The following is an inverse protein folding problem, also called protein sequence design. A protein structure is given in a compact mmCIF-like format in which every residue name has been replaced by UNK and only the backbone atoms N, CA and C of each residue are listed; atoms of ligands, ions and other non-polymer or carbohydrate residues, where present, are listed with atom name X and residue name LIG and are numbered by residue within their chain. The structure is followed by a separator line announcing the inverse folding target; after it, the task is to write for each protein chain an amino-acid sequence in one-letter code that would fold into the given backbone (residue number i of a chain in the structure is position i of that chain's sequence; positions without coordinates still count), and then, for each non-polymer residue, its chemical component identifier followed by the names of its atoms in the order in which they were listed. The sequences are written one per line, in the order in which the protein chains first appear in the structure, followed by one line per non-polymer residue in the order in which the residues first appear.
data_IF_543262602914
#
_entry.id   IF_543262602914
#
_cell.length_a   1.000
_cell.length_b   1.000
_cell.length_c   1.000
_cell.angle_alpha   90.00
_cell.angle_beta   90.00
_cell.angle_gamma   90.00
#
_symmetry.space_group_name_H-M   'P 1'
#
loop_
_entity.id
_entity.type
_entity.pdbx_description
1 polymer ?
#
# COMPACT_ATOMS: atom_id res chain seq x y z
N UNK A 1 -6.32 9.65 3.26
CA UNK A 1 -6.95 8.51 2.03
C UNK A 1 -7.69 7.70 3.07
N UNK A 2 -7.27 7.12 4.12
CA UNK A 2 -8.26 6.14 4.71
C UNK A 2 -9.46 6.21 5.18
N UNK A 3 -9.54 7.60 6.15
CA UNK A 3 -10.63 7.76 6.45
C UNK A 3 -11.39 8.85 5.19
N UNK A 4 -11.13 9.09 3.82
CA UNK A 4 -11.85 9.66 2.90
C UNK A 4 -12.22 8.47 2.34
N UNK A 5 -11.89 7.10 2.34
CA UNK A 5 -11.98 5.67 1.65
C UNK A 5 -13.40 4.83 2.66
N UNK A 6 -13.25 5.30 4.13
CA UNK A 6 -14.08 5.01 5.13
C UNK A 6 -15.45 5.88 4.82
N UNK A 7 -15.44 7.12 4.34
CA UNK A 7 -16.26 7.73 4.31
C UNK A 7 -17.31 7.50 2.81
N UNK A 8 -16.23 7.33 1.46
CA UNK A 8 -17.21 6.94 0.96
C UNK A 8 -17.80 5.22 0.88
N UNK A 9 -17.04 4.79 1.26
CA UNK A 9 -17.78 3.44 2.09
C UNK A 9 -19.10 3.62 2.09
N UNK A 10 -19.12 4.13 3.50
CA UNK A 10 -20.49 4.96 4.27
C UNK A 10 -21.50 5.73 3.36
N UNK A 11 -20.93 6.40 2.33
CA UNK A 11 -21.88 7.36 1.41
C UNK A 11 -22.67 6.55 0.58
N UNK A 12 -21.81 5.27 0.28
CA UNK A 12 -22.82 4.14 -0.38
C UNK A 12 -23.52 3.24 -0.13
N UNK A 13 -23.13 3.21 1.23
CA UNK A 13 -24.33 1.86 1.79
C UNK A 13 -25.35 2.80 1.60
N UNK A 14 -26.24 1.48 1.62
CA UNK A 14 -28.29 1.50 1.07
C UNK A 14 -28.41 1.97 -0.58
N UNK A 15 -27.39 3.00 -1.14
CA UNK A 15 -27.43 2.80 -2.49
C UNK A 15 -27.21 1.76 -2.91
N UNK A 16 -28.19 1.37 -4.39
CA UNK A 16 -28.41 0.33 -4.71
C UNK A 16 -26.82 0.40 -5.65
N UNK A 17 -25.83 0.92 -5.13
CA UNK A 17 -24.53 1.12 -5.94
C UNK A 17 -23.46 -0.39 -5.44
N UNK A 18 -23.06 -0.92 -7.10
CA UNK A 18 -21.88 -1.86 -6.91
C UNK A 18 -20.46 -1.05 -6.93
N UNK A 19 -20.63 -0.09 -5.88
CA UNK A 19 -19.03 0.47 -5.90
C UNK A 19 -18.46 0.42 -5.00
N UNK A 20 -17.22 -0.26 -4.42
CA UNK A 20 -16.17 -0.86 -3.53
C UNK A 20 -15.51 0.43 -3.67
N UNK A 21 -14.72 1.15 -2.34
CA UNK A 21 -13.64 1.69 -2.33
C UNK A 21 -12.90 1.07 -1.22
N UNK A 22 -11.79 1.09 -1.37
CA UNK A 22 -10.44 0.37 -0.66
C UNK A 22 -9.28 1.05 -0.51
N UNK A 23 -8.62 0.96 0.59
CA UNK A 23 -7.40 1.89 0.44
C UNK A 23 -6.46 0.88 1.09
N UNK A 24 -5.17 0.32 0.46
CA UNK A 24 -4.21 -0.45 0.22
C UNK A 24 -2.55 0.00 0.30
N UNK A 25 -1.96 0.04 1.72
CA UNK A 25 -0.90 0.59 2.13
C UNK A 25 0.39 -1.05 1.40
N UNK A 26 0.90 -1.24 0.13
CA UNK A 26 1.37 -1.42 -0.63
C UNK A 26 2.96 -2.04 0.33
N UNK A 27 3.47 -1.40 1.24
CA UNK A 27 4.52 -1.86 1.66
C UNK A 27 5.90 -1.28 1.52
N UNK A 28 6.89 -1.40 1.55
CA UNK A 28 8.11 -0.84 1.08
C UNK A 28 8.78 -1.46 0.03
N UNK A 29 8.23 -0.53 -1.07
CA UNK A 29 8.62 -1.19 -2.68
C UNK A 29 9.87 -0.71 -3.34
N UNK A 30 10.47 -1.45 -4.07
CA UNK A 30 12.15 -0.70 -4.64
C UNK A 30 11.30 0.10 -6.06
N UNK A 31 10.69 1.01 -6.36
CA UNK A 31 10.48 2.13 -7.16
C UNK A 31 11.34 3.45 -7.08
N UNK A 32 10.94 4.08 -7.87
CA UNK A 32 11.84 5.03 -7.97
C UNK A 32 11.87 6.41 -6.89
N UNK A 33 10.65 6.37 -6.54
CA UNK A 33 10.46 7.45 -5.33
C UNK A 33 11.29 6.78 -4.03
N UNK A 34 11.06 5.67 -3.75
CA UNK A 34 12.27 4.99 -2.65
C UNK A 34 13.82 5.03 -2.83
N UNK A 35 14.20 4.95 -4.10
CA UNK A 35 15.68 5.82 -4.85
C UNK A 35 15.53 7.01 -4.18
N UNK A 36 14.33 7.85 -4.50
CA UNK A 36 14.92 9.34 -3.88
C UNK A 36 15.22 9.00 -2.73
N UNK A 37 14.42 8.64 -1.86
CA UNK A 37 14.43 8.77 -0.28
C UNK A 37 16.14 8.28 0.69
N UNK A 38 16.56 7.14 -0.61
CA UNK A 38 17.31 6.74 -0.29
C UNK A 38 18.72 7.73 -0.78
N UNK A 39 18.49 8.72 -1.57
CA UNK A 39 19.50 9.78 -1.69
C UNK A 39 19.22 11.05 -1.14
N UNK A 40 18.62 11.18 -0.20
CA UNK A 40 18.07 12.59 0.71
C UNK A 40 19.14 12.31 1.82
N UNK A 41 19.45 13.72 2.08
CA UNK A 41 20.74 13.37 3.17
C UNK A 41 20.02 13.75 4.35
N UNK A 42 20.15 12.97 5.79
CA UNK A 42 20.20 13.00 7.28
C UNK A 42 19.21 13.52 7.37
N UNK A 43 20.27 14.66 7.10
CA UNK A 43 19.85 16.49 7.66
C UNK A 43 18.34 16.79 7.88
N UNK A 44 17.93 16.62 6.32
CA UNK A 44 16.50 16.61 5.32
C UNK A 44 15.52 15.38 5.98
N UNK A 45 15.78 14.31 5.93
CA UNK A 45 15.37 13.16 6.52
C UNK A 45 15.87 12.15 7.54
N UNK A 46 15.55 12.38 9.31
CA UNK A 46 16.40 11.43 9.71
C UNK A 46 16.52 9.87 9.48
N UNK A 47 15.16 9.30 8.98
CA UNK A 47 14.76 8.00 8.82
C UNK A 47 15.57 7.27 7.70
N UNK A 48 16.47 8.10 6.48
CA UNK A 48 16.92 7.49 5.27
C UNK A 48 18.07 6.45 5.74
N UNK A 49 18.29 6.36 7.32
CA UNK A 49 19.79 5.02 7.30
C UNK A 49 18.47 3.55 7.11
N UNK A 50 16.98 3.97 7.63
CA UNK A 50 16.07 2.62 7.02
C UNK A 50 16.13 1.95 5.89
N UNK A 51 15.80 3.05 5.33
CA UNK A 51 15.08 3.35 3.69
C UNK A 51 16.58 2.38 2.93
N UNK A 52 17.76 2.75 3.84
CA UNK A 52 19.22 2.21 3.03
C UNK A 52 19.00 0.53 3.40
N UNK A 53 19.14 0.34 4.70
CA UNK A 53 18.56 -0.76 5.63
C UNK A 53 18.10 -1.84 4.75
N UNK A 54 16.92 -1.30 4.53
CA UNK A 54 16.04 -2.26 3.97
C UNK A 54 16.19 -2.75 2.36
N UNK A 55 17.03 -1.86 1.84
CA UNK A 55 17.97 -1.83 0.21
C UNK A 55 18.55 -3.13 0.66
N UNK A 56 19.36 -2.52 1.27
CA UNK A 56 20.56 -3.88 1.65
C UNK A 56 20.24 -5.50 1.97
N UNK A 57 18.84 -5.47 2.83
CA UNK A 57 18.66 -6.47 3.45
C UNK A 57 17.72 -7.25 2.23
N UNK A 58 17.14 -6.84 1.42
CA UNK A 58 16.61 -7.46 0.35
C UNK A 58 15.64 -7.24 0.70
N UNK A 59 14.76 -6.52 1.93
CA UNK A 59 13.42 -6.39 2.63
C UNK A 59 12.51 -5.29 1.42
N UNK A 60 12.63 -5.41 0.72
CA UNK A 60 11.89 -4.38 -0.17
C UNK A 60 11.33 -5.36 -1.45
N UNK A 61 9.89 -5.38 -1.37
CA UNK A 61 9.08 -6.06 -2.85
C UNK A 61 9.59 -5.32 -3.83
N UNK A 62 9.52 -6.27 -5.33
CA UNK A 62 9.39 -5.79 -6.44
C UNK A 62 8.05 -5.04 -6.94
N UNK A 63 7.82 -3.99 -7.51
CA UNK A 63 6.67 -3.69 -8.36
C UNK A 63 5.71 -4.75 -8.49
N UNK A 64 6.12 -5.57 -9.21
CA UNK A 64 5.44 -6.89 -9.65
C UNK A 64 4.60 -7.55 -8.81
N UNK A 65 5.98 -8.19 -7.75
CA UNK A 65 5.26 -8.69 -7.15
C UNK A 65 4.04 -7.82 -6.10
N UNK A 66 4.41 -6.85 -5.73
CA UNK A 66 3.34 -5.77 -5.36
C UNK A 66 2.26 -5.76 -6.23
N UNK A 67 1.81 -5.18 -7.30
CA UNK A 67 0.87 -5.28 -8.07
C UNK A 67 -0.14 -6.83 -8.47
N UNK A 68 0.76 -7.96 -8.47
CA UNK A 68 -0.06 -9.05 -8.62
C UNK A 68 -0.65 -9.64 -7.50
N UNK A 69 -0.11 -9.02 -6.46
CA UNK A 69 -0.79 -8.92 -4.37
C UNK A 69 -2.09 -8.29 -4.44
N UNK A 70 -1.59 -6.95 -5.23
CA UNK A 70 -3.17 -6.62 -5.28
C UNK A 70 -4.38 -6.73 -6.19
N UNK A 71 -3.42 -7.58 -7.47
CA UNK A 71 -4.46 -7.53 -8.55
C UNK A 71 -5.54 -8.90 -7.77
N UNK A 72 -4.55 -9.82 -7.25
CA UNK A 72 -5.26 -10.86 -6.73
C UNK A 72 -6.69 -10.63 -5.71
N UNK A 73 -6.30 -9.71 -4.72
CA UNK A 73 -6.87 -9.28 -3.82
C UNK A 73 -8.31 -8.72 -4.05
N UNK A 74 -8.04 -7.81 -5.30
CA UNK A 74 -9.31 -7.22 -5.83
C UNK A 74 -10.10 -8.28 -6.65
N UNK A 75 -9.57 -9.00 -7.38
CA UNK A 75 -10.11 -9.92 -8.58
C UNK A 75 -10.94 -11.31 -8.08
N UNK A 76 -10.25 -11.67 -6.29
CA UNK A 76 -11.22 -12.45 -5.68
C UNK A 76 -12.19 -11.94 -4.55
N UNK A 77 -12.19 -10.71 -4.47
CA UNK A 77 -13.04 -10.20 -3.80
C UNK A 77 -12.85 -10.30 -2.30
N UNK A 78 -11.41 -10.57 -2.07
CA UNK A 78 -10.97 -10.33 -0.60
C UNK A 78 -11.38 -9.60 0.71
N UNK A 79 -11.63 -7.92 -0.08
CA UNK A 79 -11.50 -7.19 0.99
C UNK A 79 -13.16 -6.94 0.94
N UNK A 80 -13.24 -5.90 1.91
CA UNK A 80 -15.04 -5.45 2.27
C UNK A 80 -14.88 -3.86 1.77
N UNK A 81 -15.43 -3.14 1.38
CA UNK A 81 -16.04 -1.85 0.73
C UNK A 81 -15.45 -1.09 2.41
N UNK A 82 -14.62 0.00 2.04
CA UNK A 82 -14.28 0.39 3.55
C UNK A 82 -12.73 0.31 3.83
N UNK A 83 -12.56 -1.05 3.07
CA UNK A 83 -11.15 -1.97 4.01
C UNK A 83 -9.89 -0.93 3.56
N UNK A 84 -9.16 -0.66 4.54
CA UNK A 84 -8.19 -0.43 5.12
C UNK A 84 -6.85 -1.73 5.70
N UNK A 85 -6.09 -1.73 4.24
CA UNK A 85 -5.44 -3.08 4.32
C UNK A 85 -3.71 -3.16 3.83
N UNK A 86 -3.23 -3.87 4.72
CA UNK A 86 -1.24 -3.50 4.35
C UNK A 86 -1.21 -4.82 3.88
N UNK A 87 -0.49 -5.23 2.55
CA UNK A 87 0.17 -5.77 2.01
C UNK A 87 1.29 -6.88 2.85
N UNK A 88 1.62 -6.32 3.79
CA UNK A 88 2.81 -7.19 4.82
C UNK A 88 1.71 -8.06 5.75
N UNK A 89 0.18 -7.90 5.74
CA UNK A 89 -0.66 -9.22 6.47
C UNK A 89 -1.04 -10.04 5.93
N UNK A 90 -0.77 -10.21 4.34
CA UNK A 90 -1.56 -10.64 3.38
C UNK A 90 -1.03 -11.90 3.34
N UNK A 91 -1.78 -12.94 3.91
CA UNK A 91 -1.45 -14.57 4.03
C UNK A 91 -1.93 -15.00 2.18
N UNK A 92 -0.91 -15.67 1.42
CA UNK A 92 -1.33 -15.76 0.00
C UNK A 92 -1.49 -17.17 0.47
#
# INVERSE_FOLDING_TARGET
MDMLTKTIAVEQEGKNSNLKCMAIYPGVVDTAMQKQIRKTPKKDFNDVERFISLKKNKELFTPNEVADKIVTLITEDKLPNGAIYDLRDAKF
#
